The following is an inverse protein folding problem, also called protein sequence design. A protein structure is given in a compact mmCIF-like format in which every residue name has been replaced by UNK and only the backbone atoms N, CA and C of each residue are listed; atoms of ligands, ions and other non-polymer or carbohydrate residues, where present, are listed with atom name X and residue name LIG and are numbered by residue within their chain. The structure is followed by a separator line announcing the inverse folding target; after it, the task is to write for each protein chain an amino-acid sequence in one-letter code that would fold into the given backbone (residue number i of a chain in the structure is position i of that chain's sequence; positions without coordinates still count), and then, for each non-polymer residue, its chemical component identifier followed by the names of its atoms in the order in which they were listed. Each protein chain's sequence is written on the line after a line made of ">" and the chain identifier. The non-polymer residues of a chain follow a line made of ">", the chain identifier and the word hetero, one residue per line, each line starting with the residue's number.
data_IF_598218963501
#
_entry.id   IF_598218963501
#
_cell.length_a   1.000
_cell.length_b   1.000
_cell.length_c   1.000
_cell.angle_alpha   90.00
_cell.angle_beta   90.00
_cell.angle_gamma   90.00
#
_symmetry.space_group_name_H-M   'P 1'
#
loop_
_entity.id
_entity.type
_entity.pdbx_description
1 polymer ?
#
# COMPACT_ATOMS: atom_id res chain seq x y z
N UNK A 1 27.74 -45.19 35.01
CA UNK A 1 26.22 -44.68 34.77
C UNK A 1 25.60 -43.11 35.02
N UNK A 2 26.04 -42.55 35.90
CA UNK A 2 25.53 -41.27 36.20
C UNK A 2 26.30 -39.76 35.12
N UNK A 3 27.29 -40.34 33.94
CA UNK A 3 27.59 -39.69 33.07
C UNK A 3 26.35 -39.52 31.72
N UNK A 4 25.72 -40.74 31.62
CA UNK A 4 25.01 -41.16 30.54
C UNK A 4 23.25 -40.11 30.54
N UNK A 5 22.82 -40.03 31.83
CA UNK A 5 21.75 -39.63 32.23
C UNK A 5 21.79 -37.94 31.88
N UNK A 6 23.13 -37.43 32.63
CA UNK A 6 23.57 -35.79 32.48
C UNK A 6 23.36 -35.51 30.64
N UNK A 7 23.68 -36.59 29.92
CA UNK A 7 23.89 -36.21 28.36
C UNK A 7 22.72 -36.34 28.02
N UNK A 8 21.72 -37.65 28.24
CA UNK A 8 20.75 -37.82 28.06
C UNK A 8 19.81 -36.13 27.87
N UNK A 9 19.92 -35.77 29.63
CA UNK A 9 19.06 -34.47 30.06
C UNK A 9 19.65 -33.23 28.55
N UNK A 10 20.51 -32.67 28.57
CA UNK A 10 21.11 -31.94 27.69
C UNK A 10 20.24 -32.22 26.43
N UNK A 11 20.77 -33.43 25.44
CA UNK A 11 19.67 -33.02 24.36
C UNK A 11 18.52 -33.37 24.32
N UNK A 12 17.67 -33.45 25.30
CA UNK A 12 16.65 -33.50 25.74
C UNK A 12 16.32 -31.88 25.56
N UNK A 13 17.15 -30.91 26.94
CA UNK A 13 16.92 -29.35 26.79
C UNK A 13 17.28 -28.57 25.37
N UNK A 14 18.45 -29.40 24.65
CA UNK A 14 18.85 -29.01 23.26
C UNK A 14 17.32 -28.89 22.65
N UNK A 15 17.13 -30.60 21.86
CA UNK A 15 15.50 -30.36 21.61
C UNK A 15 14.21 -29.84 21.69
N UNK A 16 13.92 -29.43 23.27
CA UNK A 16 13.12 -28.32 23.22
C UNK A 16 13.02 -27.05 22.87
N UNK A 17 14.59 -26.67 23.15
CA UNK A 17 14.65 -25.13 22.34
C UNK A 17 14.82 -25.11 20.63
N UNK A 18 15.06 -26.06 20.16
CA UNK A 18 14.45 -26.57 18.70
C UNK A 18 13.39 -26.01 18.40
N UNK A 19 11.96 -26.14 18.99
CA UNK A 19 10.75 -26.08 18.75
C UNK A 19 10.68 -24.42 18.72
N UNK A 20 10.94 -23.96 17.92
CA UNK A 20 10.98 -22.25 17.52
C UNK A 20 9.57 -22.51 16.83
N UNK A 21 8.51 -22.31 17.53
CA UNK A 21 7.18 -22.48 16.90
C UNK A 21 7.50 -21.58 15.29
N UNK A 22 7.07 -22.40 14.86
CA UNK A 22 7.41 -21.60 12.67
C UNK A 22 5.59 -21.46 13.31
N UNK A 23 5.70 -19.95 13.35
CA UNK A 23 4.43 -19.20 13.64
C UNK A 23 3.99 -18.91 12.18
N UNK A 24 2.47 -19.80 11.72
CA UNK A 24 2.09 -19.48 10.44
C UNK A 24 1.72 -18.07 9.82
N UNK A 25 2.61 -17.64 9.19
CA UNK A 25 2.28 -16.38 8.65
C UNK A 25 1.07 -16.02 8.30
N UNK A 26 0.88 -14.97 9.06
CA UNK A 26 -0.32 -14.17 8.93
C UNK A 26 -0.79 -14.07 7.84
N UNK A 27 -2.45 -14.12 7.34
CA UNK A 27 -3.01 -13.85 6.50
C UNK A 27 -2.89 -12.45 5.81
N UNK A 28 -2.01 -12.46 4.66
CA UNK A 28 -2.34 -10.70 3.67
C UNK A 28 -2.86 -11.15 2.54
N UNK A 29 -3.37 -9.71 2.25
CA UNK A 29 -4.60 -9.90 1.23
C UNK A 29 -5.46 -8.68 1.39
N UNK A 30 -6.80 -8.56 0.65
CA UNK A 30 -7.30 -7.76 0.61
C UNK A 30 -8.64 -8.19 1.38
N UNK A 31 -9.09 -7.92 1.79
CA UNK A 31 -10.81 -7.95 2.84
C UNK A 31 -12.03 -7.19 2.24
N UNK A 32 -12.76 -7.39 1.55
CA UNK A 32 -14.09 -6.63 1.01
C UNK A 32 -15.11 -7.09 2.15
N UNK A 33 -15.72 -5.74 2.46
CA UNK A 33 -16.98 -5.62 3.35
C UNK A 33 -18.56 -5.33 3.06
N UNK A 34 -19.18 -5.43 2.18
CA UNK A 34 -20.33 -4.91 1.23
C UNK A 34 -19.22 -3.90 0.35
N UNK A 35 -19.16 -2.28 0.53
CA UNK A 35 -18.47 -1.93 -0.28
C UNK A 35 -17.37 -1.48 0.25
N UNK A 36 -16.68 -1.69 1.06
CA UNK A 36 -15.48 -0.99 1.96
C UNK A 36 -14.58 -2.24 1.43
N UNK A 37 -13.03 -1.91 1.07
CA UNK A 37 -11.92 -2.61 1.01
C UNK A 37 -11.07 -2.28 2.01
N UNK A 38 -10.59 -3.21 2.66
CA UNK A 38 -9.26 -3.21 3.28
C UNK A 38 -8.34 -3.62 2.93
N UNK A 39 -7.21 -4.18 3.71
CA UNK A 39 -5.78 -4.78 2.83
C UNK A 39 -5.50 -4.66 4.30
N UNK A 40 -4.73 -6.41 4.55
CA UNK A 40 -4.01 -6.86 6.22
C UNK A 40 -2.61 -7.27 5.15
N UNK A 41 -1.55 -7.38 6.04
CA UNK A 41 -0.59 -7.22 6.48
C UNK A 41 -0.20 -8.28 7.66
N UNK A 42 -0.29 -9.47 7.15
CA UNK A 42 0.13 -10.80 8.67
C UNK A 42 -0.65 -10.19 9.77
N UNK A 43 -2.22 -10.44 9.52
CA UNK A 43 -3.35 -10.41 10.32
C UNK A 43 -3.67 -9.17 10.41
N UNK A 44 -2.70 -8.00 10.38
CA UNK A 44 -2.58 -6.60 10.39
C UNK A 44 -3.52 -5.85 9.57
N UNK A 45 -4.34 -4.57 9.80
CA UNK A 45 -5.04 -4.24 8.52
C UNK A 45 -3.92 -2.69 8.39
N UNK A 46 -3.53 -2.26 7.40
CA UNK A 46 -3.24 -1.39 6.77
C UNK A 46 -3.94 0.02 7.12
N UNK A 47 -3.12 1.15 7.89
CA UNK A 47 -4.10 2.45 7.94
C UNK A 47 -2.99 3.47 8.08
N UNK A 48 -3.99 4.41 7.46
CA UNK A 48 -3.52 5.64 7.91
C UNK A 48 -2.04 5.94 6.89
N UNK A 49 -2.45 5.05 5.65
CA UNK A 49 -0.48 5.81 4.54
C UNK A 49 -0.96 5.16 3.52
N UNK A 50 0.12 5.41 2.65
CA UNK A 50 -0.20 5.52 1.12
C UNK A 50 0.52 3.85 0.80
N UNK A 51 -0.14 2.78 0.38
CA UNK A 51 0.71 1.45 0.66
C UNK A 51 0.96 1.00 -0.93
N UNK A 52 2.05 0.52 -1.41
CA UNK A 52 2.17 -0.30 -2.39
C UNK A 52 1.58 -1.50 -2.50
N UNK A 53 0.62 -2.46 -3.22
CA UNK A 53 0.18 -3.36 -3.26
C UNK A 53 0.89 -3.84 -4.86
N UNK A 54 1.31 -5.11 -4.85
CA UNK A 54 1.61 -5.36 -6.21
C UNK A 54 2.77 -4.04 -7.02
N UNK A 55 1.91 -3.56 -8.23
CA UNK A 55 2.47 -2.70 -8.77
C UNK A 55 1.80 -0.97 -8.95
N UNK A 56 0.44 -1.36 -7.70
CA UNK A 56 -0.04 -0.08 -7.71
C UNK A 56 -0.02 0.52 -6.13
N UNK A 57 -0.35 1.88 -6.15
CA UNK A 57 -0.37 2.50 -4.49
C UNK A 57 -1.64 2.48 -4.65
N UNK A 58 -2.34 2.63 -3.09
CA UNK A 58 -3.66 3.12 -2.63
C UNK A 58 -3.42 3.57 -1.32
N UNK A 59 -4.19 4.82 -1.07
CA UNK A 59 -4.61 5.34 0.31
C UNK A 59 -5.32 4.31 1.09
N UNK A 60 -5.25 3.41 2.04
CA UNK A 60 -6.28 3.64 3.51
C UNK A 60 -5.71 4.76 4.68
N UNK A 61 -7.41 5.28 5.04
CA UNK A 61 -7.54 5.72 5.85
C UNK A 61 -7.43 5.14 7.78
N UNK A 62 -7.67 6.67 8.32
CA UNK A 62 -7.55 6.10 9.65
C UNK A 62 -8.32 4.66 10.48
N UNK A 63 -8.98 4.86 9.34
CA UNK A 63 -10.14 3.09 10.05
C UNK A 63 -9.67 1.61 9.08
N UNK A 64 -8.56 2.45 8.25
CA UNK A 64 -8.09 0.82 7.31
C UNK A 64 -8.89 1.03 6.25
N UNK A 65 -10.06 2.27 5.75
CA UNK A 65 -10.43 1.86 4.52
C UNK A 65 -10.26 2.27 3.46
N UNK A 66 -10.18 1.92 2.17
CA UNK A 66 -9.31 2.04 0.96
C UNK A 66 -10.05 3.29 0.63
N UNK A 67 -9.28 4.13 0.43
CA UNK A 67 -10.08 5.55 -0.52
C UNK A 67 -9.37 6.10 -1.94
N UNK A 68 -10.98 6.70 -2.39
CA UNK A 68 -10.30 7.46 -3.84
C UNK A 68 -10.43 8.88 -3.86
N UNK A 69 -10.09 9.37 -5.04
CA UNK A 69 -10.55 10.84 -5.27
C UNK A 69 -8.69 11.54 -4.92
N UNK A 70 -9.13 12.90 -4.43
CA UNK A 70 -8.22 13.46 -3.56
C UNK A 70 -7.75 12.83 -2.48
N UNK A 71 -6.24 12.95 -2.08
CA UNK A 71 -6.12 12.70 -0.75
C UNK A 71 -4.66 13.23 -0.55
N UNK A 72 -4.47 13.95 0.24
CA UNK A 72 -3.17 14.34 1.10
C UNK A 72 -2.86 13.34 2.28
N UNK A 73 -1.41 13.08 1.82
CA UNK A 73 -0.63 11.89 2.73
C UNK A 73 0.22 12.71 3.25
N UNK A 74 1.06 12.89 4.14
CA UNK A 74 2.14 13.65 4.99
C UNK A 74 2.23 15.07 3.69
N UNK A 75 3.29 15.68 3.42
CA UNK A 75 3.12 16.42 2.21
C UNK A 75 2.79 16.42 0.84
N UNK A 76 2.44 15.57 0.54
CA UNK A 76 2.56 14.73 -0.42
C UNK A 76 0.85 14.94 -1.18
N UNK A 77 0.59 14.79 -2.28
CA UNK A 77 -0.89 14.58 -2.93
C UNK A 77 -1.07 13.84 -3.99
N UNK A 78 -2.00 13.33 -3.56
CA UNK A 78 -2.36 11.89 -4.35
C UNK A 78 -3.49 12.05 -4.90
N UNK A 79 -3.79 11.45 -6.51
CA UNK A 79 -5.16 11.56 -6.81
C UNK A 79 -5.10 9.39 -7.29
N UNK A 80 -6.43 9.04 -6.25
CA UNK A 80 -6.51 7.88 -6.53
C UNK A 80 -8.01 7.36 -7.15
N UNK A 81 -7.60 6.57 -8.45
CA UNK A 81 -8.58 6.43 -9.47
C UNK A 81 -10.29 5.64 -8.66
N UNK A 82 -11.36 7.07 -9.20
CA UNK A 82 -12.58 6.54 -8.90
C UNK A 82 -12.98 5.01 -8.81
N UNK A 83 -13.12 4.16 -9.93
CA UNK A 83 -12.93 2.88 -9.85
C UNK A 83 -11.87 1.60 -9.50
N UNK A 84 -10.66 2.02 -9.55
CA UNK A 84 -9.91 1.25 -9.41
C UNK A 84 -8.93 1.17 -7.78
N UNK A 85 -9.25 2.22 -7.01
CA UNK A 85 -8.53 2.91 -6.23
C UNK A 85 -7.14 2.96 -6.16
N UNK A 86 -6.32 3.19 -7.70
CA UNK A 86 -5.13 2.71 -7.75
C UNK A 86 -4.55 4.41 -7.82
N UNK A 87 -3.50 4.51 -7.93
CA UNK A 87 -2.40 6.20 -7.34
C UNK A 87 -2.65 6.74 -9.43
N UNK A 88 -2.84 7.66 -9.83
CA UNK A 88 -2.72 8.27 -10.75
C UNK A 88 -1.13 8.41 -10.59
N UNK A 89 -0.53 8.18 -11.85
CA UNK A 89 0.95 8.19 -12.43
C UNK A 89 0.39 8.85 -13.89
N UNK A 90 2.07 9.55 -14.31
CA UNK A 90 2.16 9.99 -15.23
C UNK A 90 1.01 10.98 -15.59
N UNK A 91 0.94 11.63 -16.97
CA UNK A 91 0.16 12.64 -16.99
C UNK A 91 -1.53 12.18 -17.08
N UNK A 92 -2.16 12.94 -16.48
CA UNK A 92 -3.92 12.52 -16.12
C UNK A 92 -4.27 13.56 -16.17
N UNK A 93 -5.51 13.86 -16.42
CA UNK A 93 -6.51 15.10 -16.57
C UNK A 93 -7.49 14.32 -15.68
N UNK A 94 -8.00 15.44 -14.66
CA UNK A 94 -8.44 15.32 -13.48
C UNK A 94 -9.75 16.80 -13.49
N UNK A 95 -10.91 16.77 -13.58
CA UNK A 95 -12.42 17.72 -13.75
C UNK A 95 -11.33 18.65 -14.74
N UNK A 96 -11.02 18.07 -15.94
CA UNK A 96 -10.34 19.35 -17.42
C UNK A 96 -9.31 20.24 -16.52
N UNK A 97 -8.56 19.40 -16.11
CA UNK A 97 -7.20 19.97 -15.44
C UNK A 97 -6.10 18.63 -15.07
N UNK A 98 -4.97 19.11 -16.26
CA UNK A 98 -4.07 18.53 -16.81
C UNK A 98 -3.06 18.45 -15.27
N UNK A 99 -2.68 16.90 -14.78
CA UNK A 99 -2.22 17.20 -13.07
C UNK A 99 -0.70 16.15 -14.32
N UNK A 100 0.36 16.06 -13.31
CA UNK A 100 1.39 15.58 -13.77
C UNK A 100 1.75 14.79 -12.62
N UNK A 101 1.69 13.16 -12.34
CA UNK A 101 1.81 12.30 -11.23
C UNK A 101 3.38 11.80 -11.15
N UNK A 102 4.10 11.32 -10.31
CA UNK A 102 5.35 10.59 -10.49
C UNK A 102 4.89 9.41 -10.72
N UNK A 103 5.78 8.24 -10.55
CA UNK A 103 5.84 6.95 -10.76
C UNK A 103 5.51 6.36 -9.35
N UNK A 104 5.20 7.00 -8.10
CA UNK A 104 5.23 6.71 -6.82
C UNK A 104 3.36 7.11 -6.49
N UNK A 105 3.03 7.56 -7.59
CA UNK A 105 1.69 8.01 -7.46
C UNK A 105 1.57 10.25 -6.64
N UNK A 106 3.24 10.74 -6.19
CA UNK A 106 2.84 11.87 -5.95
C UNK A 106 2.66 12.72 -7.10
N UNK A 107 1.97 13.91 -6.57
CA UNK A 107 1.63 15.27 -7.58
C UNK A 107 2.93 15.96 -7.34
N UNK A 108 3.26 15.80 -8.90
CA UNK A 108 4.73 16.57 -9.21
C UNK A 108 4.50 17.91 -9.59
N UNK A 109 3.71 18.01 -10.71
CA UNK A 109 2.91 19.26 -11.55
C UNK A 109 1.92 19.67 -11.24
N UNK A 110 0.94 20.55 -10.63
CA UNK A 110 0.07 21.09 -10.91
C UNK A 110 -0.14 22.16 -12.43
N UNK A 111 -0.76 21.47 -13.76
CA UNK A 111 -1.46 21.80 -13.95
C UNK A 111 -2.04 22.91 -14.57
N UNK A 112 -2.16 22.64 -15.84
CA UNK A 112 -2.88 23.76 -17.01
C UNK A 112 -4.44 23.50 -17.35
N UNK A 113 -5.34 24.15 -17.42
CA UNK A 113 -6.85 24.02 -18.08
C UNK A 113 -6.57 23.43 -19.36
N UNK A 114 -6.97 22.15 -19.76
CA UNK A 114 -6.80 21.38 -21.03
C UNK A 114 -7.22 22.87 -22.13
N UNK A 115 -8.10 23.55 -22.04
CA UNK A 115 -8.31 24.50 -23.30
C UNK A 115 -7.33 25.52 -23.34
N UNK A 116 -6.30 25.83 -22.66
CA UNK A 116 -5.00 26.20 -22.81
C UNK A 116 -4.02 25.81 -23.82
N UNK A 117 -4.31 24.13 -23.67
CA UNK A 117 -3.11 23.24 -24.73
C UNK A 117 -3.55 23.29 -25.73
N UNK A 118 -4.60 23.24 -26.43
CA UNK A 118 -5.19 23.46 -27.50
C UNK A 118 -4.91 24.89 -28.56
N UNK A 119 -5.25 25.87 -27.46
CA UNK A 119 -4.18 26.88 -28.01
C UNK A 119 -3.30 27.47 -28.37
N UNK A 120 -2.11 26.74 -27.42
CA UNK A 120 -0.38 26.63 -27.84
C UNK A 120 -0.48 25.64 -29.03
N UNK A 121 -1.15 25.05 -29.41
CA UNK A 121 -1.00 23.93 -30.07
C UNK A 121 -1.12 24.45 -31.64
N UNK A 122 -1.83 24.98 -31.71
CA UNK A 122 -2.78 26.22 -32.84
C UNK A 122 -1.55 27.39 -33.68
N UNK A 123 -1.20 27.66 -32.48
CA UNK A 123 -0.08 29.31 -32.96
C UNK A 123 1.52 28.40 -32.85
N UNK A 124 1.85 27.49 -33.23
CA UNK A 124 2.93 26.30 -33.58
C UNK A 124 2.97 25.44 -34.90
#
# INVERSE_FOLDING_TARGET
>A
MKKSLFVTLIICVLFAMSALSVQAAGKTGWVRKGTTYKYKVNNTYVKNEVKKIKKYYYYFDKKGVRKTGWVKYKKDRYYFDRKTARAYTGKKAVNNKLYIFGKDGRLVKKKRPLQNMEKHRLYQ
#
